data_IF_200883798690
#
_entry.id   IF_200883798690
#
_cell.length_a   1.000
_cell.length_b   1.000
_cell.length_c   1.000
_cell.angle_alpha   90.00
_cell.angle_beta   90.00
_cell.angle_gamma   90.00
#
_symmetry.space_group_name_H-M   'P 1'
#
loop_
_entity.id
_entity.type
_entity.pdbx_description
1 polymer ?
#
# COMPACT_ATOMS: atom_id res chain seq x y z
N UNK A 1 16.34 45.56 30.04
CA UNK A 1 16.63 44.27 30.23
C UNK A 1 16.10 43.30 29.38
N UNK A 2 16.44 42.68 28.18
CA UNK A 2 16.44 42.24 27.09
C UNK A 2 15.63 40.70 26.79
N UNK A 3 14.31 41.35 25.53
CA UNK A 3 13.85 40.09 24.88
C UNK A 3 14.02 39.63 24.36
N UNK A 4 15.12 38.40 24.53
CA UNK A 4 15.66 37.72 23.36
C UNK A 4 15.74 36.06 23.39
N UNK A 5 14.79 35.97 23.40
CA UNK A 5 14.19 33.96 23.81
C UNK A 5 13.21 34.20 22.45
N UNK A 6 12.91 34.23 21.23
CA UNK A 6 13.43 32.82 20.45
C UNK A 6 13.68 33.34 18.72
N UNK A 7 14.66 33.74 18.68
CA UNK A 7 14.62 34.09 16.90
C UNK A 7 15.09 32.58 16.18
N UNK A 8 13.84 31.97 15.56
CA UNK A 8 14.10 30.54 14.49
C UNK A 8 14.94 31.57 13.79
N UNK A 9 15.91 30.89 13.76
CA UNK A 9 16.84 31.07 12.42
C UNK A 9 16.30 30.40 11.38
N UNK A 10 15.82 31.43 10.46
CA UNK A 10 15.34 31.29 8.86
C UNK A 10 16.49 30.80 8.29
N UNK A 11 16.87 29.67 8.42
CA UNK A 11 18.09 28.82 7.42
C UNK A 11 17.27 29.03 6.31
N UNK A 12 18.18 29.16 5.10
CA UNK A 12 17.74 29.10 3.55
C UNK A 12 16.74 27.82 3.36
N UNK A 13 15.68 28.21 2.83
CA UNK A 13 14.43 27.42 2.60
C UNK A 13 15.37 26.44 1.38
N UNK A 14 15.83 25.42 1.98
CA UNK A 14 16.18 24.62 1.14
C UNK A 14 15.15 23.77 0.32
N UNK A 15 15.44 23.96 -1.13
CA UNK A 15 13.89 23.27 -1.75
C UNK A 15 14.47 21.89 -1.57
N UNK A 16 14.15 21.02 -0.56
CA UNK A 16 14.02 19.51 -1.09
C UNK A 16 13.35 18.78 -2.20
N UNK A 17 13.69 18.84 -3.15
CA UNK A 17 13.41 18.63 -4.07
C UNK A 17 13.29 17.38 -3.60
N UNK A 18 12.82 16.74 -3.14
CA UNK A 18 12.34 15.31 -2.50
C UNK A 18 10.96 14.77 -3.43
N UNK A 19 11.76 13.73 -4.17
CA UNK A 19 10.55 13.59 -5.82
C UNK A 19 9.71 12.54 -4.90
N UNK A 20 9.95 11.92 -4.00
CA UNK A 20 9.20 11.08 -3.35
C UNK A 20 8.10 11.51 -2.87
N UNK A 21 7.49 12.85 -2.20
CA UNK A 21 6.81 13.50 -1.99
C UNK A 21 6.00 14.02 -2.97
N UNK A 22 6.31 14.10 -3.91
CA UNK A 22 5.67 14.68 -5.59
C UNK A 22 5.41 13.78 -6.38
N UNK A 23 5.45 12.39 -5.94
CA UNK A 23 5.60 11.08 -7.40
C UNK A 23 4.53 9.98 -6.60
N UNK A 24 4.09 9.50 -7.54
CA UNK A 24 3.26 8.24 -6.64
C UNK A 24 3.49 7.36 -8.13
N UNK A 25 2.89 6.18 -7.56
CA UNK A 25 2.81 5.35 -8.78
C UNK A 25 1.27 4.77 -9.07
N UNK A 26 1.11 4.75 -10.44
CA UNK A 26 -0.19 4.30 -10.67
C UNK A 26 -0.38 3.19 -10.89
N UNK A 27 -1.42 2.38 -10.58
CA UNK A 27 -2.06 0.68 -10.94
C UNK A 27 -3.34 1.02 -10.87
N UNK A 28 -3.99 0.18 -11.82
CA UNK A 28 -5.03 0.05 -12.49
C UNK A 28 -6.24 -0.30 -11.51
N UNK A 29 -5.42 -0.66 -10.30
CA UNK A 29 -5.68 -1.48 -8.71
C UNK A 29 -5.76 0.06 -7.64
N UNK A 30 -5.29 1.26 -8.21
CA UNK A 30 -5.48 2.26 -7.39
C UNK A 30 -3.56 3.13 -7.49
N UNK A 31 -3.70 4.06 -7.17
CA UNK A 31 -2.28 4.91 -7.05
C UNK A 31 -1.82 4.57 -5.63
N UNK A 32 -0.87 4.85 -5.49
CA UNK A 32 0.25 4.95 -4.44
C UNK A 32 1.18 5.47 -4.21
N UNK A 33 1.67 6.57 -3.45
CA UNK A 33 2.92 7.61 -2.92
C UNK A 33 3.93 7.11 -2.68
N UNK A 34 4.90 7.60 -3.67
CA UNK A 34 6.15 7.21 -3.39
C UNK A 34 6.52 6.90 -2.69
N UNK A 35 6.49 8.19 -1.71
CA UNK A 35 6.59 7.91 0.07
C UNK A 35 6.40 6.79 0.58
N UNK A 36 5.34 6.42 0.53
CA UNK A 36 4.27 5.39 1.56
C UNK A 36 5.08 4.00 0.92
N UNK A 37 5.73 3.55 -0.49
CA UNK A 37 6.42 2.21 -0.61
C UNK A 37 7.65 2.54 -0.38
N UNK A 38 8.47 3.70 -0.18
CA UNK A 38 9.45 3.97 0.33
C UNK A 38 9.87 3.38 2.10
N UNK A 39 8.26 4.19 2.47
CA UNK A 39 8.51 4.19 3.95
C UNK A 39 8.49 2.45 4.88
N UNK A 40 7.07 1.79 3.76
CA UNK A 40 6.76 0.44 3.97
C UNK A 40 8.18 -0.12 4.07
N UNK A 41 8.99 0.09 2.47
CA UNK A 41 10.01 -0.98 2.33
C UNK A 41 11.50 -0.61 3.34
N UNK A 42 11.46 0.34 3.62
CA UNK A 42 13.04 0.52 4.73
C UNK A 42 12.59 0.29 6.10
N UNK A 43 10.92 -0.23 6.61
CA UNK A 43 10.65 -0.97 7.51
C UNK A 43 11.83 -2.16 7.64
N UNK A 44 12.05 -2.89 6.23
CA UNK A 44 12.69 -4.06 5.75
C UNK A 44 14.18 -3.94 6.33
N UNK A 45 14.64 -4.27 7.85
CA UNK A 45 15.67 -3.61 7.94
C UNK A 45 17.12 -4.35 7.25
N UNK A 46 16.66 -5.53 7.33
CA UNK A 46 17.42 -7.24 6.43
C UNK A 46 16.26 -7.52 5.45
N UNK A 47 16.72 -7.48 3.90
CA UNK A 47 16.40 -8.20 2.97
C UNK A 47 17.01 -9.57 2.53
N UNK A 48 16.48 -10.22 2.92
CA UNK A 48 16.73 -12.12 2.69
C UNK A 48 15.64 -12.85 1.72
N UNK A 49 15.65 -13.77 1.04
CA UNK A 49 14.71 -13.99 0.40
C UNK A 49 14.24 -15.13 2.24
N UNK A 50 13.18 -15.31 2.30
CA UNK A 50 12.03 -15.37 3.15
C UNK A 50 11.95 -16.96 2.89
N UNK A 51 12.04 -18.33 3.62
CA UNK A 51 11.86 -19.77 3.51
C UNK A 51 10.30 -19.43 3.63
N UNK A 52 9.77 -20.42 3.24
CA UNK A 52 8.45 -21.12 3.43
C UNK A 52 7.35 -20.19 2.22
N UNK A 53 7.97 -19.54 1.57
CA UNK A 53 6.98 -18.58 0.77
C UNK A 53 6.47 -17.37 1.30
N UNK A 54 6.85 -17.03 2.06
CA UNK A 54 7.08 -15.59 2.93
C UNK A 54 7.69 -14.55 2.06
N UNK A 55 7.26 -13.37 3.25
CA UNK A 55 8.29 -12.12 2.41
C UNK A 55 9.41 -11.67 3.30
N UNK A 56 10.53 -10.77 2.94
CA UNK A 56 10.60 -10.86 1.21
C UNK A 56 11.28 -11.70 0.44
N UNK A 57 10.63 -11.97 -1.01
CA UNK A 57 10.89 -12.61 -1.83
C UNK A 57 11.80 -12.28 -3.13
N UNK A 58 12.69 -13.23 -3.20
CA UNK A 58 13.33 -12.63 -4.65
C UNK A 58 12.74 -12.82 -5.81
N UNK A 59 12.94 -11.25 -6.13
CA UNK A 59 12.09 -11.40 -7.87
C UNK A 59 12.85 -11.32 -8.65
N UNK A 60 12.93 -12.27 -10.00
CA UNK A 60 13.47 -12.70 -10.71
C UNK A 60 13.67 -11.81 -12.59
N UNK A 61 12.64 -10.69 -12.40
CA UNK A 61 12.16 -10.04 -13.31
C UNK A 61 12.66 -10.89 -14.87
N UNK A 62 11.39 -11.63 -14.41
CA UNK A 62 11.61 -12.65 -15.95
C UNK A 62 10.33 -12.60 -16.42
N UNK A 63 9.67 -11.39 -16.42
CA UNK A 63 8.15 -11.41 -17.24
C UNK A 63 8.35 -12.09 -18.98
N UNK A 64 6.86 -12.44 -19.04
CA UNK A 64 6.96 -12.63 -20.78
C UNK A 64 6.93 -12.00 -21.99
N UNK A 65 6.66 -10.66 -21.22
CA UNK A 65 6.52 -9.15 -22.02
C UNK A 65 8.25 -8.52 -21.79
N UNK A 66 9.24 -9.45 -21.65
CA UNK A 66 10.57 -8.58 -21.13
C UNK A 66 10.68 -8.23 -19.77
N UNK A 67 11.64 -7.95 -19.40
CA UNK A 67 11.97 -7.54 -18.10
C UNK A 67 11.53 -5.91 -17.59
N UNK A 68 10.73 -6.10 -16.12
CA UNK A 68 10.05 -4.88 -15.94
C UNK A 68 10.99 -4.09 -15.58
N UNK A 69 12.30 -4.32 -15.02
CA UNK A 69 13.26 -3.45 -14.93
C UNK A 69 14.11 -3.64 -15.47
N UNK A 70 15.40 -2.52 -15.85
CA UNK A 70 16.99 -3.10 -16.61
C UNK A 70 17.75 -2.83 -15.49
N UNK A 71 18.78 -3.12 -15.65
CA UNK A 71 20.01 -3.56 -14.99
C UNK A 71 20.55 -2.50 -14.01
N UNK A 72 20.36 -1.54 -15.03
CA UNK A 72 21.05 0.01 -14.56
C UNK A 72 20.09 0.23 -13.19
N UNK A 73 18.97 0.10 -13.35
CA UNK A 73 17.95 0.18 -12.28
C UNK A 73 18.33 -0.36 -11.07
N UNK A 74 18.93 -1.24 -10.78
CA UNK A 74 19.65 -2.15 -9.72
C UNK A 74 20.78 -0.92 -9.03
N UNK A 75 20.46 0.19 -9.13
CA UNK A 75 21.62 1.36 -8.34
C UNK A 75 22.76 1.38 -9.07
N UNK A 76 22.73 0.54 -10.73
CA UNK A 76 24.57 1.04 -11.00
C UNK A 76 25.45 -0.56 -10.62
N UNK A 77 24.73 -1.55 -9.97
CA UNK A 77 25.91 -2.85 -9.84
C UNK A 77 25.07 -4.17 -9.46
N UNK A 78 24.58 -4.43 -10.96
CA UNK A 78 23.11 -5.55 -11.45
C UNK A 78 24.15 -6.74 -11.44
N UNK A 79 25.18 -7.10 -11.16
CA UNK A 79 25.91 -8.31 -10.69
C UNK A 79 26.21 -8.64 -9.66
N UNK A 80 26.34 -7.63 -8.42
CA UNK A 80 26.11 -8.19 -7.16
C UNK A 80 24.67 -7.75 -6.12
N UNK A 81 23.63 -7.16 -6.67
CA UNK A 81 22.45 -6.82 -6.03
C UNK A 81 21.42 -7.66 -7.17
N UNK A 82 20.37 -8.20 -6.16
CA UNK A 82 19.49 -8.78 -6.39
C UNK A 82 18.20 -7.67 -6.61
N UNK A 83 16.84 -7.97 -6.63
CA UNK A 83 15.48 -7.42 -6.78
C UNK A 83 14.91 -8.33 -5.31
N UNK A 84 14.60 -7.85 -5.18
CA UNK A 84 13.33 -8.51 -3.57
C UNK A 84 11.82 -8.10 -3.65
N UNK A 85 10.90 -8.34 -4.05
CA UNK A 85 9.50 -7.84 -4.13
C UNK A 85 9.09 -8.11 -2.23
N UNK A 86 8.12 -6.52 -1.69
CA UNK A 86 8.16 -6.94 -0.63
C UNK A 86 6.21 -6.21 -0.96
N UNK A 87 5.36 -6.80 0.10
CA UNK A 87 3.98 -6.41 -0.07
C UNK A 87 3.54 -4.85 -0.15
N UNK A 88 3.13 -4.30 -0.34
CA UNK A 88 3.11 -2.58 -0.58
C UNK A 88 1.73 -2.49 0.15
N UNK A 89 1.01 -1.43 0.63
CA UNK A 89 -0.38 -0.68 1.24
C UNK A 89 -1.16 -1.98 1.68
N UNK A 90 -0.53 -3.00 2.39
CA UNK A 90 -0.86 -4.42 2.84
C UNK A 90 -1.00 -4.00 3.97
N UNK A 91 -1.99 -4.48 4.77
CA UNK A 91 -1.86 -4.70 6.82
C UNK A 91 -1.61 -6.14 7.09
N UNK A 92 -0.81 -6.74 5.91
CA UNK A 92 -0.14 -7.90 5.86
C UNK A 92 0.71 -7.97 6.76
N UNK A 93 1.09 -9.10 7.92
CA UNK A 93 2.32 -9.50 8.61
C UNK A 93 2.96 -9.97 7.80
N UNK A 94 4.36 -9.37 7.62
CA UNK A 94 5.35 -9.69 6.76
C UNK A 94 6.16 -10.97 7.25
N UNK A 95 6.14 -11.34 8.58
CA UNK A 95 6.62 -13.05 8.82
C UNK A 95 6.15 -13.88 9.23
N UNK A 96 4.72 -13.84 9.09
CA UNK A 96 3.66 -14.40 8.73
C UNK A 96 3.52 -15.30 7.11
N UNK A 97 3.33 -16.63 7.15
CA UNK A 97 2.80 -17.38 5.66
C UNK A 97 1.28 -16.39 5.66
N UNK A 98 1.36 -16.02 3.78
CA UNK A 98 0.51 -15.35 3.49
C UNK A 98 -0.87 -16.05 3.34
N UNK A 99 -1.66 -16.04 3.47
CA UNK A 99 -3.30 -16.91 2.79
C UNK A 99 -3.17 -16.97 1.86
N UNK A 100 -3.64 -18.49 1.40
CA UNK A 100 -3.43 -18.95 -0.27
C UNK A 100 -4.37 -18.15 -0.88
N UNK A 101 -4.06 -17.88 -2.15
CA UNK A 101 -4.73 -17.33 -3.22
C UNK A 101 -6.24 -17.34 -3.38
N UNK A 102 -6.64 -18.89 -3.34
CA UNK A 102 -7.81 -19.46 -3.48
C UNK A 102 -8.90 -18.85 -2.21
N UNK A 103 -8.15 -18.14 -0.52
CA UNK A 103 -8.82 -18.35 0.14
C UNK A 103 -9.52 -17.04 0.42
N UNK A 104 -8.11 -15.87 -0.01
CA UNK A 104 -8.82 -14.54 -0.37
C UNK A 104 -9.39 -14.24 -1.30
N UNK A 105 -9.74 -14.88 -2.78
CA UNK A 105 -10.69 -15.02 -3.84
C UNK A 105 -12.17 -15.16 -3.08
N UNK A 106 -12.32 -16.27 -2.50
CA UNK A 106 -13.18 -16.60 -2.05
C UNK A 106 -13.80 -15.33 -0.96
N UNK A 107 -12.94 -14.75 -0.33
CA UNK A 107 -13.51 -13.49 0.45
C UNK A 107 -14.25 -12.77 -0.16
N UNK A 108 -13.27 -12.37 -1.55
CA UNK A 108 -14.69 -11.16 -2.12
C UNK A 108 -15.93 -11.80 -2.56
N UNK A 109 -16.33 -13.28 -2.80
CA UNK A 109 -17.45 -13.69 -2.66
C UNK A 109 -18.28 -14.04 -1.79
N UNK A 110 -17.78 -13.25 -0.29
CA UNK A 110 -18.73 -13.58 0.85
C UNK A 110 -19.81 -12.97 0.65
N UNK A 111 -20.76 -14.05 1.25
CA UNK A 111 -22.44 -13.97 1.96
C UNK A 111 -22.69 -12.79 2.38
N UNK A 112 -23.11 -11.64 2.84
CA UNK A 112 -23.38 -10.30 3.54
C UNK A 112 -23.35 -10.43 4.84
N UNK A 113 -24.05 -11.88 5.35
CA UNK A 113 -24.34 -12.12 6.56
C UNK A 113 -22.35 -12.45 7.48
N UNK A 114 -21.65 -13.24 6.57
CA UNK A 114 -20.45 -13.83 6.97
C UNK A 114 -19.26 -13.00 6.81
N UNK A 115 -19.46 -11.39 6.44
CA UNK A 115 -18.79 -10.43 6.35
C UNK A 115 -18.11 -9.77 7.31
N UNK A 116 -19.16 -9.70 8.38
CA UNK A 116 -18.81 -9.10 10.05
C UNK A 116 -17.52 -10.39 10.62
N UNK A 117 -17.98 -11.20 10.22
CA UNK A 117 -17.22 -12.43 10.58
C UNK A 117 -15.85 -12.52 10.20
N UNK A 118 -15.92 -12.21 8.82
CA UNK A 118 -14.71 -12.41 7.69
C UNK A 118 -13.31 -11.13 8.30
N UNK A 119 -14.38 -9.97 8.38
CA UNK A 119 -13.62 -8.28 9.27
C UNK A 119 -13.15 -8.82 10.12
N UNK A 120 -13.32 -9.56 11.27
CA UNK A 120 -12.93 -9.73 12.78
C UNK A 120 -11.66 -10.58 12.69
N UNK A 121 -11.93 -11.62 11.34
CA UNK A 121 -10.70 -12.71 11.22
C UNK A 121 -9.88 -12.42 9.58
N UNK A 122 -9.10 -11.43 9.78
CA UNK A 122 -9.10 -10.75 8.15
C UNK A 122 -7.54 -11.91 7.93
N UNK A 123 -7.66 -12.11 7.20
CA UNK A 123 -6.82 -12.76 6.13
C UNK A 123 -5.29 -12.74 6.08
N UNK A 124 -4.00 -12.84 6.32
CA UNK A 124 -2.87 -12.46 6.17
C UNK A 124 -2.55 -12.21 4.60
N UNK A 125 -3.27 -11.42 3.59
CA UNK A 125 -3.07 -11.33 2.31
C UNK A 125 -2.70 -10.29 1.86
N UNK A 126 -1.15 -10.31 1.16
CA UNK A 126 -0.16 -9.59 0.28
C UNK A 126 -0.84 -8.82 -0.41
N UNK A 127 -2.02 -8.69 -0.58
CA UNK A 127 -3.16 -7.91 -2.12
C UNK A 127 -2.24 -7.74 -3.23
N UNK A 128 -2.17 -6.93 -3.86
CA UNK A 128 -2.04 -6.79 -5.21
C UNK A 128 -0.81 -5.71 -5.58
N UNK A 129 -0.54 -5.05 -4.88
CA UNK A 129 0.90 -4.36 -5.17
C UNK A 129 2.39 -4.84 -4.18
N UNK A 130 3.28 -4.71 -5.29
CA UNK A 130 4.73 -5.22 -4.62
C UNK A 130 5.49 -4.05 -4.74
N UNK A 131 6.81 -3.62 -3.71
CA UNK A 131 7.54 -2.87 -3.74
C UNK A 131 8.82 -3.66 -4.22
N UNK A 132 9.38 -3.51 -5.15
CA UNK A 132 10.57 -4.16 -5.67
C UNK A 132 12.05 -3.08 -5.29
N UNK A 133 12.71 -3.93 -4.15
CA UNK A 133 13.85 -3.39 -3.20
C UNK A 133 14.97 -3.98 -3.75
N UNK A 134 16.28 -3.32 -4.14
CA UNK A 134 17.52 -3.81 -4.90
C UNK A 134 18.28 -4.18 -3.39
N UNK A 135 18.65 -5.04 -3.01
CA UNK A 135 19.61 -5.56 -2.25
C UNK A 135 21.01 -6.07 -1.99
N UNK A 136 21.93 -6.41 -1.32
CA UNK A 136 23.48 -6.47 -1.71
C UNK A 136 23.10 -7.71 -1.27
N UNK A 137 24.38 -8.75 -1.27
CA UNK A 137 24.63 -10.15 -0.92
C UNK A 137 24.27 -10.45 0.84
N UNK A 138 24.41 -8.96 1.35
CA UNK A 138 24.89 -9.27 3.09
C UNK A 138 23.22 -8.84 3.21
N UNK A 139 22.30 -8.92 2.20
CA UNK A 139 20.72 -8.19 2.22
C UNK A 139 20.32 -6.87 2.84
N UNK A 140 21.58 -5.83 2.74
CA UNK A 140 21.24 -4.40 3.03
C UNK A 140 20.45 -4.04 1.83
N UNK A 141 19.23 -3.14 1.90
CA UNK A 141 18.68 -2.80 1.24
C UNK A 141 19.33 -1.71 0.50
N UNK A 142 19.48 -1.21 -0.39
CA UNK A 142 19.32 -0.20 -1.40
C UNK A 142 18.82 0.83 -2.19
N UNK A 143 17.69 0.51 -1.17
CA UNK A 143 15.93 1.70 -1.60
C UNK A 143 15.46 1.09 -2.52
N UNK A 144 14.20 1.34 -2.93
CA UNK A 144 13.04 1.13 -3.48
C UNK A 144 13.53 1.46 -5.42
N UNK A 145 13.18 0.17 -6.16
CA UNK A 145 13.55 0.17 -7.55
C UNK A 145 12.27 0.61 -7.99
N UNK A 146 11.42 0.46 -7.88
CA UNK A 146 10.10 0.43 -8.46
C UNK A 146 8.38 0.05 -7.53
N UNK A 147 7.12 -0.01 -8.52
CA UNK A 147 6.86 -0.44 -7.73
C UNK A 147 6.09 -1.68 -8.80
N UNK A 148 5.73 -3.14 -8.50
CA UNK A 148 4.97 -3.93 -9.49
C UNK A 148 3.67 -4.16 -8.91
N UNK A 149 2.47 -4.91 -10.00
CA UNK A 149 1.51 -5.48 -9.19
C UNK A 149 0.86 -6.35 -10.10
N UNK A 150 0.15 -7.13 -9.80
CA UNK A 150 -0.81 -8.23 -10.64
C UNK A 150 -1.52 -7.53 -11.36
N UNK A 151 -1.77 -7.85 -12.61
CA UNK A 151 -2.63 -7.17 -13.67
C UNK A 151 -3.86 -7.87 -13.38
N UNK A 152 -5.13 -7.36 -13.68
CA UNK A 152 -6.50 -8.12 -13.49
C UNK A 152 -6.65 -9.10 -14.39
N UNK A 153 -7.33 -10.17 -14.27
CA UNK A 153 -6.95 -11.63 -14.24
C UNK A 153 -5.84 -12.56 -14.20
N UNK A 154 -4.80 -11.90 -14.31
CA UNK A 154 -3.70 -12.27 -14.41
C UNK A 154 -2.61 -11.97 -13.07
N UNK A 155 -2.73 -13.32 -12.23
CA UNK A 155 -2.63 -13.15 -10.43
C UNK A 155 -1.14 -13.30 -10.84
N UNK A 156 -0.60 -14.09 -11.34
CA UNK A 156 0.67 -14.78 -11.66
C UNK A 156 1.89 -14.30 -12.13
N UNK A 157 1.62 -12.82 -13.35
CA UNK A 157 2.19 -12.24 -13.79
C UNK A 157 2.39 -10.83 -12.88
N UNK A 158 3.69 -9.98 -13.62
CA UNK A 158 3.76 -8.75 -12.52
C UNK A 158 3.99 -7.57 -14.04
N UNK A 159 3.21 -6.68 -13.68
CA UNK A 159 3.55 -5.41 -14.15
C UNK A 159 4.06 -4.34 -13.78
N UNK A 160 4.87 -3.79 -14.23
CA UNK A 160 5.53 -2.32 -14.08
C UNK A 160 4.26 -1.38 -13.18
N UNK A 161 4.36 -0.49 -12.60
CA UNK A 161 3.57 0.76 -12.85
C UNK A 161 4.42 1.60 -12.37
N UNK A 162 4.26 2.95 -13.42
CA UNK A 162 4.19 4.04 -14.14
C UNK A 162 4.95 4.64 -13.07
N UNK A 163 5.81 5.79 -13.07
CA UNK A 163 5.74 7.23 -12.14
C UNK A 163 5.07 7.82 -12.31
N UNK A 164 4.04 9.08 -12.09
CA UNK A 164 3.36 9.33 -11.92
C UNK A 164 3.70 11.20 -11.20
N UNK A 165 3.01 12.29 -11.52
CA UNK A 165 3.23 13.12 -10.33
C UNK A 165 2.49 12.96 -9.50
N UNK A 166 1.80 13.29 -8.45
CA UNK A 166 1.10 13.35 -7.30
C UNK A 166 -0.13 13.65 -7.53
N UNK A 167 -1.26 13.01 -7.95
CA UNK A 167 -2.66 13.37 -7.71
C UNK A 167 -3.50 13.94 -6.37
N UNK A 168 -4.37 14.53 -6.50
CA UNK A 168 -5.56 14.50 -5.49
C UNK A 168 -5.56 13.86 -4.78
N UNK A 169 -5.53 12.42 -4.61
CA UNK A 169 -5.73 11.32 -4.48
C UNK A 169 -4.89 10.76 -3.53
N UNK A 170 -3.94 10.72 -4.47
CA UNK A 170 -2.24 10.14 -3.84
C UNK A 170 -2.52 11.39 -2.20
N UNK A 171 -2.50 12.41 -2.48
CA UNK A 171 -2.12 13.60 -1.32
C UNK A 171 -3.59 13.27 -0.47
N UNK A 172 -4.42 12.69 -0.70
CA UNK A 172 -5.34 12.17 0.61
C UNK A 172 -4.78 11.24 1.20
N UNK A 173 -3.99 9.97 0.32
CA UNK A 173 -3.59 8.68 1.21
C UNK A 173 -2.38 9.33 2.03
N UNK A 174 -1.91 10.14 1.41
CA UNK A 174 -0.56 10.98 2.35
C UNK A 174 -0.41 11.26 3.84
N UNK A 175 -1.77 12.26 3.20
CA UNK A 175 -2.03 13.00 4.95
C UNK A 175 -2.49 11.96 5.81
N UNK A 176 -4.07 10.72 5.42
CA UNK A 176 -4.03 9.67 6.31
C UNK A 176 -3.29 9.04 6.58
N UNK A 177 -2.01 8.39 6.12
CA UNK A 177 -1.02 7.42 6.57
C UNK A 177 0.36 8.40 7.39
N UNK A 178 0.07 9.68 7.24
CA UNK A 178 0.78 10.54 8.01
C UNK A 178 -0.09 10.61 9.89
N UNK A 179 -1.42 10.48 9.52
CA UNK A 179 -2.04 10.95 10.66
C UNK A 179 -2.06 9.57 11.20
N UNK A 180 -2.21 8.34 10.62
CA UNK A 180 -2.29 6.96 10.97
C UNK A 180 -0.83 6.79 11.77
N UNK A 181 0.51 7.00 11.39
CA UNK A 181 1.83 6.95 12.00
C UNK A 181 2.13 7.90 12.71
N UNK A 182 1.15 9.11 13.26
CA UNK A 182 1.12 10.19 14.60
C UNK A 182 0.87 8.81 15.68
N UNK A 183 -0.71 8.51 15.52
CA UNK A 183 -1.28 7.98 16.82
C UNK A 183 -2.16 6.53 15.97
N UNK A 184 -1.27 5.49 16.37
CA UNK A 184 -1.81 4.22 16.11
C UNK A 184 -3.30 4.14 16.83
N UNK A 185 -3.84 4.40 17.21
CA UNK A 185 -5.26 4.42 18.12
C UNK A 185 -6.09 5.16 17.11
N UNK A 186 -5.74 6.09 16.56
CA UNK A 186 -6.87 6.94 15.34
C UNK A 186 -7.62 6.05 14.23
N UNK A 187 -7.06 4.61 14.02
CA UNK A 187 -7.48 3.83 12.97
C UNK A 187 -8.75 3.57 13.44
N UNK A 188 -9.52 3.66 14.58
CA UNK A 188 -11.00 3.47 15.15
C UNK A 188 -11.84 4.92 15.36
N UNK A 189 -11.18 6.45 14.79
CA UNK A 189 -11.78 7.40 14.98
C UNK A 189 -13.07 7.76 13.89
N UNK A 190 -14.09 7.38 14.11
CA UNK A 190 -14.79 8.06 12.59
C UNK A 190 -15.38 9.29 12.62
N UNK A 191 -15.57 10.35 12.08
CA UNK A 191 -15.12 9.73 10.06
C UNK A 191 -13.64 10.49 10.25
N UNK A 192 -12.64 9.69 9.19
CA UNK A 192 -11.80 9.62 8.86
C UNK A 192 -11.43 11.57 8.19
N UNK A 193 -11.04 12.50 8.68
CA UNK A 193 -10.73 13.75 8.04
C UNK A 193 -10.19 13.47 6.47
N UNK A 194 -11.00 14.16 5.95
CA UNK A 194 -10.95 14.61 4.31
C UNK A 194 -11.36 13.51 3.54
N UNK A 195 -12.21 12.61 4.02
CA UNK A 195 -13.65 12.30 2.99
C UNK A 195 -14.37 12.89 2.51
N UNK A 196 -14.68 13.07 1.06
CA UNK A 196 -14.90 14.24 0.34
C UNK A 196 -16.35 14.22 0.63
N UNK A 197 -17.51 15.03 0.06
CA UNK A 197 -18.82 14.64 0.54
C UNK A 197 -19.27 13.97 -0.48
N UNK A 198 -18.78 13.40 -1.84
CA UNK A 198 -19.32 12.61 -2.51
C UNK A 198 -19.04 11.15 -2.29
N UNK A 199 -17.67 10.75 -1.43
CA UNK A 199 -17.17 9.68 -1.09
C UNK A 199 -17.99 9.35 0.38
N UNK A 200 -17.99 10.14 1.01
CA UNK A 200 -19.30 10.37 2.39
C UNK A 200 -20.95 10.03 1.93
N UNK A 201 -21.38 10.43 0.80
CA UNK A 201 -22.92 10.40 0.07
C UNK A 201 -22.34 9.22 -0.87
N UNK A 202 -21.58 8.46 -1.08
CA UNK A 202 -21.05 6.99 -1.92
C UNK A 202 -21.38 6.15 -1.34
N UNK A 203 -20.78 6.58 0.01
CA UNK A 203 -21.15 5.38 1.12
C UNK A 203 -22.39 5.49 2.01
N UNK A 204 -23.13 6.55 2.23
CA UNK A 204 -24.36 6.51 2.88
C UNK A 204 -25.80 5.99 1.87
N UNK A 205 -25.54 6.19 0.48
CA UNK A 205 -25.92 5.42 -0.68
C UNK A 205 -26.42 4.21 -0.09
N UNK A 206 -24.89 3.52 -0.14
CA UNK A 206 -24.80 2.03 -0.30
C UNK A 206 -24.97 1.51 0.88
N UNK A 207 -25.12 2.18 2.66
CA UNK A 207 -25.75 1.68 3.19
C UNK A 207 -27.20 1.81 3.51
N UNK A 208 -27.92 3.04 3.05
CA UNK A 208 -29.37 3.18 2.84
C UNK A 208 -29.71 1.43 2.10
N UNK A 209 -29.22 1.54 0.65
CA UNK A 209 -29.84 0.56 0.30
C UNK A 209 -29.84 -1.09 0.97
N UNK A 210 -28.53 -1.09 1.85
CA UNK A 210 -28.46 -2.33 2.84
C UNK A 210 -29.73 -2.67 3.50
N UNK A 211 -30.34 -1.59 4.29
CA UNK A 211 -31.67 -1.81 5.01
C UNK A 211 -32.76 -1.47 4.29
N UNK A 212 -33.18 -2.68 3.95
CA UNK A 212 -34.85 -2.90 3.09
C UNK A 212 -35.59 -2.05 3.99
N UNK A 213 -36.70 -1.03 3.80
CA UNK A 213 -37.80 -0.89 4.38
C UNK A 213 -38.61 -2.08 5.26
N UNK A 214 -38.72 -2.26 6.36
CA UNK A 214 -39.50 -2.98 7.07
C UNK A 214 -40.64 -3.44 6.36
N UNK A 215 -41.44 -4.48 5.84
CA UNK A 215 -42.75 -4.57 5.70
C UNK A 215 -43.86 -4.11 6.25
N UNK A 216 -44.86 -3.71 6.30
CA UNK A 216 -45.56 -2.66 7.43
C UNK A 216 -46.47 -4.57 8.07
N UNK A 217 -46.13 -4.45 9.21
CA UNK A 217 -47.32 -5.72 9.86
C UNK A 217 -48.33 -5.74 8.80
N UNK A 218 -48.30 -7.27 8.37
CA UNK A 218 -50.00 -7.37 7.72
C UNK A 218 -50.66 -7.50 8.55
N UNK A 219 -52.18 -6.78 8.74
CA UNK A 219 -52.81 -7.12 9.68
C UNK A 219 -53.42 -8.81 9.85
N UNK A 220 -53.59 -9.10 11.14
CA UNK A 220 -53.86 -10.59 11.46
C UNK A 220 -55.52 -10.57 11.02
N UNK A 221 -55.88 -11.84 10.22
CA UNK A 221 -57.20 -12.11 10.27
C UNK A 221 -57.26 -13.47 11.26
#
# INVERSE_FOLDING_TARGET
MFNRLFRRRQGPRRNSDDEHNKTQYWTPRGSIPAKIVNQQTQELHHVVPAQNGRFPKEYRNDEDHGPNFHPYERRNNPAQRRLFEVPVNTRMEIGARPAPMARVQNRENLHPNDRARAARNELNDPGPLRGVVAAGPDGTPHGVVGVIYHPEGNLRGYNRAPVEPLDRQGRQQMRRFADDAADARRVGTWPPRDEDADDLATYETRYAQVRRPRNPPQPRR
#
